data_IF_187453683353
#
_entry.id   IF_187453683353
#
_cell.length_a   1.000
_cell.length_b   1.000
_cell.length_c   1.000
_cell.angle_alpha   90.00
_cell.angle_beta   90.00
_cell.angle_gamma   90.00
#
_symmetry.space_group_name_H-M   'P 1'
#
loop_
_entity.id
_entity.type
_entity.pdbx_description
1 polymer ?
#
# COMPACT_ATOMS: atom_id res chain seq x y z
N UNK A 1 -14.92 15.36 33.42
CA UNK A 1 -15.75 14.55 32.06
C UNK A 1 -14.52 13.81 31.98
N UNK A 2 -13.79 12.45 31.42
CA UNK A 2 -13.30 12.16 30.76
C UNK A 2 -12.90 12.64 29.79
N UNK A 3 -12.20 13.09 28.92
CA UNK A 3 -12.08 13.35 27.26
C UNK A 3 -12.01 12.04 26.96
N UNK A 4 -12.78 12.49 25.71
CA UNK A 4 -13.45 11.27 24.39
C UNK A 4 -12.55 11.44 23.73
N UNK A 5 -12.01 10.68 23.16
CA UNK A 5 -10.44 10.19 22.29
C UNK A 5 -10.84 9.53 21.09
N UNK A 6 -10.54 10.07 20.00
CA UNK A 6 -10.53 9.25 18.69
C UNK A 6 -9.01 7.98 18.62
N UNK A 7 -9.82 7.12 18.06
CA UNK A 7 -8.30 5.57 17.72
C UNK A 7 -7.22 6.46 17.79
N UNK A 8 -7.00 7.15 16.75
CA UNK A 8 -5.44 7.70 16.87
C UNK A 8 -4.58 8.67 18.31
N UNK A 9 -5.71 9.58 18.81
CA UNK A 9 -5.32 10.14 19.91
C UNK A 9 -5.28 9.03 21.28
N UNK A 10 -5.80 7.81 21.60
CA UNK A 10 -5.76 6.43 22.44
C UNK A 10 -4.82 6.26 22.08
N UNK A 11 -4.24 5.89 21.03
CA UNK A 11 -2.77 4.90 20.54
C UNK A 11 -1.86 5.80 20.73
N UNK A 12 -1.82 7.44 20.34
CA UNK A 12 -0.60 8.31 20.94
C UNK A 12 -0.70 8.48 22.03
N UNK A 13 -2.08 8.31 23.09
CA UNK A 13 -1.43 8.46 24.59
C UNK A 13 -1.12 8.16 25.18
N UNK A 14 -0.86 6.14 24.34
CA UNK A 14 -0.73 4.87 25.20
C UNK A 14 1.12 5.01 25.15
N UNK A 15 1.15 5.58 23.79
CA UNK A 15 3.25 5.60 23.46
C UNK A 15 3.87 6.93 23.77
N UNK A 16 2.89 8.32 24.24
CA UNK A 16 4.07 8.89 24.56
C UNK A 16 5.39 8.73 26.08
N UNK A 17 6.11 8.62 25.79
CA UNK A 17 7.16 8.67 26.69
C UNK A 17 7.43 10.26 27.54
N UNK A 18 7.45 11.00 26.50
CA UNK A 18 7.80 12.53 26.98
C UNK A 18 6.98 13.24 26.29
N UNK A 19 6.10 13.88 26.96
CA UNK A 19 5.31 15.16 26.36
C UNK A 19 6.38 16.36 26.07
N UNK A 20 6.57 17.08 24.79
CA UNK A 20 6.88 18.03 24.29
C UNK A 20 6.96 19.70 25.40
N UNK A 21 7.38 20.19 25.90
CA UNK A 21 7.16 21.30 26.36
C UNK A 21 7.15 22.69 25.46
N UNK A 22 6.05 23.45 25.80
CA UNK A 22 5.49 24.23 24.89
C UNK A 22 5.74 24.08 23.35
N UNK A 23 4.73 23.40 23.10
CA UNK A 23 4.87 23.28 21.86
C UNK A 23 5.69 21.84 20.91
N UNK A 24 6.71 21.82 21.75
CA UNK A 24 7.69 20.81 21.33
C UNK A 24 7.13 19.30 20.87
N UNK A 25 7.69 18.56 19.95
CA UNK A 25 7.33 17.44 19.81
C UNK A 25 7.21 16.04 21.18
N UNK A 26 6.42 15.17 21.16
CA UNK A 26 6.16 14.43 22.23
C UNK A 26 7.20 13.52 21.49
N UNK A 27 7.99 12.94 22.70
CA UNK A 27 8.96 11.33 22.42
C UNK A 27 7.80 10.10 22.11
N UNK A 28 7.33 9.51 21.50
CA UNK A 28 6.89 8.14 21.00
C UNK A 28 7.66 7.35 21.22
N UNK A 29 7.26 6.06 21.44
CA UNK A 29 7.78 4.67 21.73
C UNK A 29 7.48 4.00 20.69
N UNK A 30 8.62 3.16 19.64
CA UNK A 30 7.86 2.84 18.75
C UNK A 30 7.80 1.23 19.09
N UNK A 31 6.99 0.90 18.97
CA UNK A 31 6.76 -1.30 19.20
C UNK A 31 7.29 -1.98 18.19
N UNK A 32 7.40 -1.41 17.10
CA UNK A 32 8.01 -2.76 15.96
C UNK A 32 8.66 -1.28 14.99
N UNK A 33 9.77 -2.07 14.09
CA UNK A 33 10.49 -1.27 12.92
C UNK A 33 10.28 -2.12 12.22
N UNK A 34 9.56 -1.84 10.66
CA UNK A 34 10.18 -3.02 9.24
C UNK A 34 11.04 -2.35 8.63
N UNK A 35 11.75 -3.09 8.02
CA UNK A 35 12.83 -2.72 7.18
C UNK A 35 13.14 -3.24 6.12
N UNK A 36 13.92 -2.55 5.16
CA UNK A 36 14.23 -3.28 3.94
C UNK A 36 15.74 -2.65 2.91
N UNK A 37 15.96 -2.85 2.25
CA UNK A 37 17.49 -2.88 1.19
C UNK A 37 17.20 -1.47 0.90
N UNK A 38 16.51 -1.05 0.13
CA UNK A 38 16.73 0.98 -0.07
C UNK A 38 17.17 1.67 1.10
N UNK A 39 16.31 1.69 2.40
CA UNK A 39 16.29 2.66 3.04
C UNK A 39 17.05 2.55 4.06
N UNK A 40 17.56 1.16 4.64
CA UNK A 40 18.21 1.09 5.83
C UNK A 40 19.72 0.82 5.84
N UNK A 41 20.30 0.63 4.47
CA UNK A 41 21.51 0.74 4.68
C UNK A 41 22.59 2.21 5.39
N UNK A 42 22.40 3.39 5.20
CA UNK A 42 22.22 4.91 5.95
C UNK A 42 22.55 4.63 7.61
N UNK A 43 21.66 4.06 7.99
CA UNK A 43 21.05 4.31 8.96
C UNK A 43 21.41 2.96 10.11
N UNK A 44 21.80 1.52 9.47
CA UNK A 44 22.88 0.58 10.13
C UNK A 44 24.67 1.51 9.88
N UNK A 45 24.59 2.27 9.40
CA UNK A 45 25.93 2.89 8.61
C UNK A 45 26.25 3.76 9.93
N UNK A 46 25.43 5.07 10.36
CA UNK A 46 25.15 5.60 11.38
C UNK A 46 25.39 5.01 12.58
N UNK A 47 24.42 3.74 12.70
CA UNK A 47 24.78 2.92 14.14
C UNK A 47 26.31 2.76 14.33
N UNK A 48 27.08 2.07 13.00
CA UNK A 48 28.63 1.78 13.54
C UNK A 48 29.53 2.48 13.53
N UNK A 49 29.41 4.01 13.37
CA UNK A 49 30.17 4.85 13.07
C UNK A 49 29.94 5.60 14.21
N UNK A 50 28.73 5.36 15.09
CA UNK A 50 28.57 5.97 16.60
C UNK A 50 28.94 5.08 17.15
N UNK A 51 29.00 4.27 16.95
CA UNK A 51 29.84 2.59 18.09
C UNK A 51 28.59 2.17 18.62
N UNK A 52 27.33 2.27 18.26
CA UNK A 52 25.27 1.81 18.89
C UNK A 52 25.64 0.83 18.22
N UNK A 53 24.33 -0.71 19.08
CA UNK A 53 24.17 -1.54 18.98
C UNK A 53 22.66 -0.95 18.46
N UNK A 54 21.79 -2.23 17.92
CA UNK A 54 20.35 -1.87 18.22
C UNK A 54 19.81 -2.17 19.98
N UNK A 55 18.91 -1.43 19.48
CA UNK A 55 18.39 -1.20 21.09
C UNK A 55 17.63 -2.90 21.31
N UNK A 56 16.58 -3.04 20.55
CA UNK A 56 15.42 -4.20 20.39
C UNK A 56 15.98 -5.07 19.30
N UNK A 57 16.82 -5.74 18.94
CA UNK A 57 16.81 -6.68 17.87
C UNK A 57 15.34 -7.30 17.28
N UNK A 58 15.02 -7.74 18.67
CA UNK A 58 13.56 -8.72 18.14
C UNK A 58 12.42 -7.95 17.91
N UNK A 59 12.58 -6.24 18.20
CA UNK A 59 11.04 -5.59 17.45
C UNK A 59 11.72 -4.80 16.14
N UNK A 60 12.03 -5.79 15.40
CA UNK A 60 12.87 -5.66 14.00
C UNK A 60 12.63 -6.49 13.08
N UNK A 61 12.08 -6.54 12.15
CA UNK A 61 12.05 -7.36 11.19
C UNK A 61 12.61 -6.66 9.48
N UNK A 62 13.56 -7.45 8.92
CA UNK A 62 13.91 -7.20 7.47
C UNK A 62 13.39 -8.19 5.94
N UNK A 63 12.96 -7.21 5.22
CA UNK A 63 12.74 -8.62 3.81
C UNK A 63 13.24 -7.83 2.77
N UNK A 64 13.65 -8.66 1.83
CA UNK A 64 14.06 -7.76 0.94
C UNK A 64 13.16 -7.96 -0.16
N UNK A 65 12.52 -6.72 -1.14
CA UNK A 65 11.62 -7.01 -1.68
C UNK A 65 11.79 -5.72 -3.07
N UNK A 66 12.39 -4.62 -3.02
CA UNK A 66 12.61 -3.30 -3.82
C UNK A 66 13.38 -4.36 -5.06
N UNK A 67 14.68 -4.02 -4.31
CA UNK A 67 15.78 -4.58 -5.76
C UNK A 67 15.56 -5.91 -5.86
N UNK A 68 14.99 -7.04 -5.62
CA UNK A 68 14.69 -8.12 -5.96
C UNK A 68 14.00 -8.25 -7.53
N UNK A 69 14.88 -9.41 -8.32
CA UNK A 69 13.60 -9.85 -9.58
C UNK A 69 12.63 -10.41 -9.36
N UNK A 70 11.56 -10.67 -10.38
CA UNK A 70 10.16 -11.66 -9.80
C UNK A 70 10.55 -12.69 -11.44
N UNK A 71 11.31 -12.66 -11.84
CA UNK A 71 12.18 -14.00 -12.66
C UNK A 71 13.49 -14.39 -12.80
N UNK A 72 13.59 -15.46 -12.86
CA UNK A 72 14.66 -16.45 -12.93
C UNK A 72 15.37 -16.78 -11.49
N UNK A 73 14.41 -16.11 -10.62
CA UNK A 73 15.18 -16.46 -8.88
C UNK A 73 14.29 -18.50 -9.05
N UNK A 74 15.68 -18.85 -8.60
CA UNK A 74 15.43 -20.36 -8.60
C UNK A 74 16.35 -20.58 -6.78
N UNK A 75 17.08 -20.47 -6.56
CA UNK A 75 17.40 -20.92 -4.99
C UNK A 75 17.84 -19.20 -4.09
N UNK A 76 17.52 -17.92 -4.38
CA UNK A 76 17.54 -17.06 -3.44
C UNK A 76 19.35 -16.85 -3.44
N UNK A 77 20.10 -17.07 -4.33
CA UNK A 77 21.44 -16.37 -4.41
C UNK A 77 21.63 -15.19 -5.17
N UNK A 78 22.44 -14.37 -4.61
CA UNK A 78 22.67 -13.23 -4.97
C UNK A 78 22.99 -12.55 -6.35
N UNK A 79 23.80 -13.80 -6.88
CA UNK A 79 24.00 -13.91 -8.52
C UNK A 79 22.64 -13.89 -9.34
N UNK A 80 21.88 -14.37 -9.21
CA UNK A 80 20.10 -13.94 -9.60
C UNK A 80 20.27 -12.91 -10.01
N UNK A 81 20.33 -11.73 -8.82
CA UNK A 81 20.41 -10.45 -9.09
C UNK A 81 21.22 -10.01 -10.20
N UNK A 82 21.03 -9.67 -11.42
CA UNK A 82 21.78 -9.26 -12.79
C UNK A 82 22.29 -7.49 -12.62
N UNK A 83 21.26 -6.82 -11.95
CA UNK A 83 22.17 -5.84 -11.49
C UNK A 83 23.06 -5.48 -10.69
N UNK A 84 24.28 -4.97 -10.70
CA UNK A 84 24.87 -4.82 -9.90
C UNK A 84 24.56 -3.58 -8.27
N UNK A 85 23.71 -2.76 -8.81
CA UNK A 85 23.52 -1.47 -7.62
C UNK A 85 22.66 -2.91 -6.86
N UNK A 86 21.33 -2.89 -7.63
CA UNK A 86 20.65 -4.00 -6.79
C UNK A 86 20.98 -5.09 -5.98
N UNK A 87 21.79 -5.91 -6.73
CA UNK A 87 22.91 -6.95 -5.46
C UNK A 87 23.66 -6.48 -4.39
N UNK A 88 24.18 -5.51 -4.77
CA UNK A 88 24.63 -5.00 -3.73
C UNK A 88 24.07 -4.15 -2.48
N UNK A 89 22.91 -3.57 -2.96
CA UNK A 89 21.64 -2.94 -1.62
C UNK A 89 21.47 -4.67 -1.08
N UNK A 90 21.29 -5.63 -1.77
CA UNK A 90 20.37 -6.39 -1.32
C UNK A 90 21.82 -7.25 -0.19
N UNK A 91 22.96 -6.93 -1.12
CA UNK A 91 24.09 -8.11 -0.51
C UNK A 91 24.56 -7.11 1.25
N UNK A 92 24.20 -6.12 0.75
CA UNK A 92 24.39 -5.12 1.95
C UNK A 92 22.95 -5.09 3.23
N UNK A 93 22.35 -5.11 3.11
CA UNK A 93 21.15 -5.53 3.73
C UNK A 93 21.30 -7.09 4.47
N UNK A 94 21.91 -8.16 4.21
CA UNK A 94 22.07 -9.53 4.45
C UNK A 94 22.99 -9.26 5.34
N UNK A 95 24.37 -8.76 5.31
CA UNK A 95 25.11 -8.16 6.12
C UNK A 95 24.82 -7.27 7.34
N UNK A 96 24.03 -6.46 7.21
CA UNK A 96 23.70 -5.85 8.22
C UNK A 96 22.80 -6.55 9.10
N UNK A 97 22.13 -7.48 8.93
CA UNK A 97 20.74 -8.16 9.72
C UNK A 97 21.60 -8.83 10.37
N UNK A 98 22.37 -9.88 9.69
CA UNK A 98 23.83 -10.45 10.34
C UNK A 98 24.41 -10.41 11.52
N UNK A 99 25.01 -8.64 11.38
CA UNK A 99 25.78 -7.84 12.01
C UNK A 99 25.30 -7.56 13.50
N UNK A 100 23.63 -7.20 13.11
CA UNK A 100 23.13 -6.48 14.26
C UNK A 100 22.12 -7.10 14.41
N UNK A 101 21.85 -8.36 14.04
CA UNK A 101 20.80 -9.94 14.72
C UNK A 101 19.70 -9.62 14.32
N UNK A 102 19.23 -8.68 13.37
CA UNK A 102 17.93 -8.67 12.85
C UNK A 102 17.30 -10.15 11.83
N UNK A 103 16.48 -9.95 12.30
CA UNK A 103 15.12 -11.32 11.34
C UNK A 103 15.40 -10.88 10.06
N UNK A 104 15.54 -11.42 9.38
CA UNK A 104 15.86 -11.22 7.45
C UNK A 104 15.07 -12.28 7.37
N UNK A 105 14.18 -11.92 5.80
CA UNK A 105 13.41 -13.34 4.66
C UNK A 105 13.87 -12.69 3.91
N UNK A 106 15.09 -13.21 3.35
CA UNK A 106 15.84 -13.23 2.25
C UNK A 106 15.14 -13.70 0.89
N UNK A 107 15.10 -12.95 -0.31
CA UNK A 107 15.01 -13.63 -2.05
C UNK A 107 15.05 -15.06 -2.21
N UNK A 108 13.97 -16.00 -1.87
CA UNK A 108 13.59 -17.66 -1.99
C UNK A 108 13.64 -17.74 -0.70
N UNK A 109 13.32 -17.07 0.47
CA UNK A 109 12.84 -17.77 1.50
C UNK A 109 11.16 -17.71 1.59
N UNK A 110 10.66 -18.70 1.74
CA UNK A 110 9.33 -18.79 2.18
C UNK A 110 8.08 -18.16 2.79
N UNK A 111 8.64 -16.91 3.25
CA UNK A 111 7.87 -16.01 4.33
C UNK A 111 8.28 -14.61 3.42
N UNK A 112 9.39 -14.80 2.28
CA UNK A 112 10.03 -13.77 1.68
C UNK A 112 8.78 -13.32 1.25
N UNK A 113 8.52 -11.70 1.24
CA UNK A 113 7.19 -10.99 0.87
C UNK A 113 7.44 -9.14 0.68
N UNK A 114 6.76 -8.23 0.01
CA UNK A 114 6.47 -6.73 0.44
C UNK A 114 6.42 -6.65 1.83
N UNK A 115 7.57 -5.77 2.40
CA UNK A 115 7.35 -5.13 3.48
C UNK A 115 6.28 -5.20 4.19
N UNK A 116 4.82 -4.65 3.71
CA UNK A 116 3.93 -4.32 4.41
C UNK A 116 3.02 -5.46 4.15
N UNK A 117 3.14 -6.36 3.42
CA UNK A 117 2.45 -7.94 3.78
C UNK A 117 3.03 -8.81 4.58
N UNK A 118 4.03 -8.62 4.37
CA UNK A 118 4.80 -10.01 5.58
C UNK A 118 4.37 -9.27 7.38
N UNK A 119 4.74 -8.15 7.42
CA UNK A 119 3.94 -7.81 8.52
C UNK A 119 2.90 -8.23 9.26
N UNK A 120 1.75 -7.79 8.43
CA UNK A 120 0.56 -8.48 8.50
C UNK A 120 0.34 -10.47 8.19
N UNK A 121 0.78 -10.45 7.45
CA UNK A 121 1.04 -11.80 7.39
C UNK A 121 1.47 -12.56 8.75
N UNK A 122 2.69 -12.43 9.14
CA UNK A 122 3.27 -12.50 10.38
C UNK A 122 2.43 -12.54 11.38
N UNK A 123 1.76 -11.73 11.77
CA UNK A 123 0.74 -11.41 13.01
C UNK A 123 1.83 -10.29 14.05
N UNK A 124 2.84 -9.52 13.32
CA UNK A 124 3.45 -8.71 13.88
C UNK A 124 2.38 -7.30 14.09
N UNK A 125 1.66 -7.17 13.01
CA UNK A 125 0.99 -6.58 12.76
C UNK A 125 -0.16 -6.31 13.98
N UNK A 126 -0.51 -5.86 15.37
CA UNK A 126 -1.29 -5.35 16.06
C UNK A 126 -2.36 -4.64 15.82
N UNK A 127 -3.84 -4.33 16.50
CA UNK A 127 -4.22 -3.48 17.25
C UNK A 127 -3.81 -2.31 18.40
N UNK A 128 -3.41 -1.32 18.27
CA UNK A 128 -2.90 -0.19 19.19
C UNK A 128 -1.30 -0.05 19.09
N UNK A 129 -0.78 -0.91 18.43
CA UNK A 129 0.50 -0.30 17.78
C UNK A 129 1.22 0.77 17.07
N UNK A 130 2.67 0.78 17.16
CA UNK A 130 2.96 1.88 16.60
C UNK A 130 4.33 1.28 16.07
N UNK A 131 3.97 2.06 14.66
CA UNK A 131 4.51 1.26 13.41
C UNK A 131 5.30 1.36 12.13
N UNK A 132 6.61 1.70 12.08
CA UNK A 132 7.66 2.16 11.72
C UNK A 132 8.52 1.80 10.64
N UNK A 133 8.57 2.32 9.55
CA UNK A 133 9.15 1.71 8.20
C UNK A 133 9.68 2.65 7.35
N UNK A 134 11.22 2.94 6.69
CA UNK A 134 11.71 3.84 5.50
C UNK A 134 10.62 3.85 4.29
N UNK A 135 9.49 3.33 4.43
CA UNK A 135 8.65 3.19 3.06
C UNK A 135 7.46 4.10 3.55
N UNK A 136 6.76 4.99 2.87
CA UNK A 136 5.36 5.48 2.59
C UNK A 136 4.74 5.15 3.29
N UNK A 137 4.00 3.80 2.24
CA UNK A 137 3.32 2.75 2.33
C UNK A 137 3.14 2.24 3.80
N UNK A 138 3.72 2.43 5.04
CA UNK A 138 3.56 1.91 6.12
C UNK A 138 2.45 1.82 7.04
N UNK A 139 1.54 3.04 6.06
CA UNK A 139 0.10 3.24 6.20
C UNK A 139 -0.43 2.35 6.32
N UNK A 140 -0.28 1.06 5.38
CA UNK A 140 -1.14 -0.07 4.86
C UNK A 140 -1.48 -0.52 6.75
N UNK A 141 -0.38 -0.86 7.60
CA UNK A 141 -0.62 -1.33 9.15
C UNK A 141 -1.66 -0.96 9.82
N UNK A 142 -1.93 0.65 9.43
CA UNK A 142 -3.65 1.02 9.92
C UNK A 142 -4.43 0.48 9.66
N UNK A 143 -4.73 -0.18 8.93
CA UNK A 143 -6.16 -1.11 8.84
C UNK A 143 -6.35 -2.44 9.70
N UNK A 144 -5.15 -2.60 10.87
CA UNK A 144 -5.48 -2.80 12.10
C UNK A 144 -5.64 -2.20 13.33
N UNK A 145 -5.44 -0.78 13.17
CA UNK A 145 -5.80 -0.27 14.37
C UNK A 145 -4.37 0.11 14.99
N UNK A 146 -3.53 0.14 14.32
CA UNK A 146 -2.10 0.66 14.44
C UNK A 146 -1.81 2.20 14.10
N UNK A 147 -0.96 3.10 14.69
CA UNK A 147 -0.27 4.06 14.07
C UNK A 147 0.50 3.91 13.44
N UNK A 148 0.48 3.98 11.72
CA UNK A 148 1.93 3.43 11.34
C UNK A 148 2.23 4.24 9.98
N UNK A 149 2.88 4.62 9.71
CA UNK A 149 3.67 5.61 9.13
C UNK A 149 4.92 5.72 8.63
N UNK A 150 5.82 5.98 7.52
CA UNK A 150 6.45 6.21 6.88
C UNK A 150 7.88 7.21 7.51
N UNK A 151 8.76 6.75 7.67
CA UNK A 151 9.74 7.78 8.37
C UNK A 151 11.43 7.65 7.24
N UNK A 152 12.19 9.13 7.68
CA UNK A 152 13.46 9.27 7.15
C UNK A 152 14.69 8.37 7.61
N UNK A 153 15.16 8.13 6.69
CA UNK A 153 16.81 7.44 6.96
C UNK A 153 17.78 7.91 8.12
N UNK A 154 17.76 9.34 9.04
CA UNK A 154 17.64 9.45 9.91
C UNK A 154 17.19 9.22 11.49
N UNK A 155 15.71 9.15 11.19
CA UNK A 155 14.53 8.82 12.10
C UNK A 155 14.94 7.28 12.22
N UNK A 156 14.78 6.23 11.07
CA UNK A 156 15.43 4.87 11.12
C UNK A 156 15.96 4.75 11.93
N UNK A 157 17.20 5.08 11.95
CA UNK A 157 18.64 5.11 12.41
C UNK A 157 18.41 5.44 13.92
N UNK A 158 17.64 6.45 14.31
CA UNK A 158 16.80 6.76 15.80
C UNK A 158 16.23 5.82 16.10
N UNK A 159 15.15 5.09 15.75
CA UNK A 159 14.27 4.24 16.30
C UNK A 159 15.08 3.19 16.72
N UNK A 160 16.41 2.79 15.44
CA UNK A 160 16.89 1.43 15.80
C UNK A 160 18.01 2.01 17.63
N UNK A 161 18.45 2.79 17.55
CA UNK A 161 19.14 3.04 18.46
C UNK A 161 18.61 3.32 20.10
N UNK A 162 17.12 3.77 19.59
CA UNK A 162 16.58 3.85 21.29
C UNK A 162 14.98 3.26 20.95
N UNK A 163 14.46 2.84 19.99
CA UNK A 163 13.20 2.52 19.98
C UNK A 163 12.07 3.49 19.87
N UNK A 164 12.34 5.05 19.98
CA UNK A 164 12.10 6.19 20.04
C UNK A 164 11.90 7.04 18.99
N UNK A 165 10.94 7.77 18.46
CA UNK A 165 10.70 9.01 17.75
C UNK A 165 10.32 9.68 18.18
N UNK A 166 10.80 11.13 17.80
CA UNK A 166 10.50 12.57 18.38
C UNK A 166 9.27 13.34 17.26
N UNK A 167 8.07 13.51 17.53
CA UNK A 167 7.20 13.79 16.77
C UNK A 167 6.12 14.70 17.20
N UNK A 168 5.99 15.95 16.39
CA UNK A 168 4.52 16.71 16.65
C UNK A 168 3.19 15.60 16.65
N UNK A 169 2.02 16.37 17.90
CA UNK A 169 0.89 16.01 17.83
C UNK A 169 0.23 15.92 16.08
N UNK A 170 -0.42 15.49 15.32
CA UNK A 170 -1.19 15.35 14.25
C UNK A 170 -2.96 15.53 14.14
N UNK A 171 -3.37 16.38 13.51
CA UNK A 171 -5.05 16.78 13.51
C UNK A 171 -5.24 15.24 13.53
N UNK A 172 -6.76 15.05 13.67
CA UNK A 172 -7.51 14.05 13.32
C UNK A 172 -8.43 13.91 12.30
N UNK A 173 -8.60 13.14 11.35
CA UNK A 173 -9.63 12.88 10.11
C UNK A 173 -10.46 12.37 9.95
N UNK A 174 -11.70 12.14 10.11
CA UNK A 174 -12.92 11.21 9.99
C UNK A 174 -13.68 11.28 8.14
N UNK A 175 -13.59 10.01 7.45
CA UNK A 175 -13.96 9.63 6.27
C UNK A 175 -14.83 8.67 6.28
N UNK A 176 -16.03 9.20 6.23
CA UNK A 176 -17.03 8.79 6.76
C UNK A 176 -18.43 7.65 5.39
N UNK A 177 -17.88 6.63 5.38
CA UNK A 177 -18.29 5.74 3.67
C UNK A 177 -19.73 5.06 3.99
N UNK A 178 -20.30 5.87 3.71
CA UNK A 178 -22.06 5.20 4.23
C UNK A 178 -22.46 4.87 3.05
N UNK A 179 -23.37 3.70 2.94
CA UNK A 179 -24.19 2.59 2.18
C UNK A 179 -23.47 1.76 2.19
N UNK A 180 -23.64 0.86 0.57
CA UNK A 180 -22.80 -0.21 0.05
C UNK A 180 -22.21 -0.16 -1.04
N UNK A 181 -20.93 -0.62 -1.33
CA UNK A 181 -20.17 -0.26 -2.42
C UNK A 181 -21.30 -1.38 -3.51
N UNK A 182 -21.11 -1.31 -4.86
CA UNK A 182 -21.55 -1.88 -5.99
C UNK A 182 -21.27 -2.85 -6.59
N UNK A 183 -21.52 -4.00 -6.63
CA UNK A 183 -20.79 -5.10 -7.45
C UNK A 183 -20.00 -4.32 -8.87
N UNK A 184 -18.82 -4.74 -8.63
CA UNK A 184 -18.00 -4.63 -9.16
C UNK A 184 -16.94 -3.32 -8.99
N UNK A 185 -16.94 -2.62 -7.68
CA UNK A 185 -16.30 -1.29 -7.55
C UNK A 185 -15.95 -1.94 -5.51
N UNK A 186 -14.34 -2.01 -5.82
CA UNK A 186 -13.53 -2.15 -4.80
C UNK A 186 -13.07 -1.26 -3.74
N UNK A 187 -12.69 -1.63 -3.02
CA UNK A 187 -11.68 -0.60 -2.23
C UNK A 187 -10.59 0.48 -2.81
N UNK A 188 -9.80 -0.17 -3.73
CA UNK A 188 -9.38 0.74 -4.68
C UNK A 188 -10.15 1.78 -5.65
N UNK A 189 -11.39 1.44 -5.99
CA UNK A 189 -11.79 2.22 -6.30
C UNK A 189 -12.40 3.46 -5.57
N UNK A 190 -12.67 2.83 -4.60
CA UNK A 190 -12.94 3.96 -3.12
C UNK A 190 -11.96 4.72 -2.78
N UNK A 191 -10.63 4.24 -2.23
CA UNK A 191 -9.37 5.35 -2.40
C UNK A 191 -9.19 5.72 -3.28
N UNK A 192 -9.26 5.17 -4.17
CA UNK A 192 -9.15 6.65 -5.42
C UNK A 192 -9.83 7.85 -5.59
N UNK A 193 -11.60 7.33 -5.29
CA UNK A 193 -12.33 8.11 -6.03
C UNK A 193 -12.55 9.60 -4.63
N UNK A 194 -12.11 8.18 -2.98
CA UNK A 194 -11.43 9.57 -1.96
C UNK A 194 -10.16 10.68 -2.27
N UNK A 195 -9.20 10.11 -2.55
CA UNK A 195 -7.81 10.90 -3.36
C UNK A 195 -8.50 12.24 -4.15
N UNK A 196 -9.15 11.84 -5.10
CA UNK A 196 -10.01 12.65 -6.29
C UNK A 196 -11.03 14.00 -6.19
N UNK A 197 -11.67 13.46 -4.54
CA UNK A 197 -12.47 14.62 -3.98
C UNK A 197 -11.70 15.15 -2.73
N UNK A 198 -10.89 15.37 -2.19
CA UNK A 198 -10.26 15.91 -1.07
C UNK A 198 -8.75 16.25 -1.79
N UNK A 199 -8.20 15.67 -2.94
CA UNK A 199 -6.89 15.81 -3.52
C UNK A 199 -5.45 15.34 -2.82
N UNK A 200 -5.03 15.49 -3.69
CA UNK A 200 -3.29 14.64 -3.27
C UNK A 200 -2.77 15.29 -1.69
N UNK A 201 -3.09 16.35 -1.00
CA UNK A 201 -2.92 17.42 -0.10
C UNK A 201 -3.90 17.53 0.90
N UNK A 202 -4.97 17.18 0.81
CA UNK A 202 -6.22 17.09 1.53
C UNK A 202 -5.98 16.54 3.16
N UNK A 203 -5.30 15.23 3.32
CA UNK A 203 -5.39 14.90 4.14
C UNK A 203 -3.44 15.46 4.97
N UNK A 204 -2.61 16.71 4.56
CA UNK A 204 -2.04 17.29 4.84
C UNK A 204 -2.27 17.71 6.43
N UNK A 205 -0.95 16.62 7.42
CA UNK A 205 -1.11 17.26 9.02
C UNK A 205 -2.27 16.21 9.73
N UNK A 206 -2.38 14.96 9.02
CA UNK A 206 -3.72 14.27 9.51
C UNK A 206 -3.65 13.07 10.05
N UNK A 207 -3.75 12.40 10.42
CA UNK A 207 -4.46 10.83 10.80
C UNK A 207 -5.59 10.35 10.11
N UNK A 208 -6.03 10.00 9.38
CA UNK A 208 -7.17 9.38 8.42
C UNK A 208 -7.77 8.21 9.71
N UNK A 209 -9.00 8.29 9.65
CA UNK A 209 -9.60 7.41 9.96
C UNK A 209 -10.94 6.87 9.26
N UNK A 210 -10.74 5.94 8.59
CA UNK A 210 -12.16 5.46 7.66
C UNK A 210 -12.71 4.91 8.40
N UNK A 211 -14.37 4.87 8.55
CA UNK A 211 -15.44 5.04 8.71
C UNK A 211 -16.67 4.55 8.25
N UNK A 212 -17.72 4.20 8.72
CA UNK A 212 -18.81 3.79 8.37
C UNK A 212 -19.21 2.30 7.99
N UNK A 213 -20.41 2.07 7.35
CA UNK A 213 -20.73 0.67 7.14
C UNK A 213 -19.91 0.28 6.16
N UNK A 214 -19.94 0.80 4.95
CA UNK A 214 -19.23 0.66 3.88
C UNK A 214 -17.76 -0.50 4.21
N UNK A 215 -17.09 0.58 4.92
CA UNK A 215 -15.56 0.26 5.97
C UNK A 215 -15.40 -1.06 6.68
N UNK A 216 -17.27 -1.46 7.71
CA UNK A 216 -16.88 -2.33 8.72
C UNK A 216 -17.21 -3.40 8.42
N UNK A 217 -17.83 -3.36 6.69
CA UNK A 217 -17.87 -4.64 5.60
C UNK A 217 -16.77 -4.95 5.11
N UNK A 218 -15.99 -4.50 4.81
CA UNK A 218 -14.45 -4.62 4.21
C UNK A 218 -13.47 -6.03 5.19
N UNK A 219 -13.12 -6.76 4.28
CA UNK A 219 -11.99 -8.02 4.55
C UNK A 219 -10.62 -6.69 4.81
N UNK A 220 -9.69 -8.00 5.63
CA UNK A 220 -8.33 -6.85 6.17
C UNK A 220 -7.66 -6.35 4.83
N UNK A 221 -8.12 -7.78 4.01
CA UNK A 221 -7.11 -7.09 2.44
C UNK A 221 -7.75 -5.69 2.13
N UNK A 222 -9.20 -5.16 2.02
CA UNK A 222 -9.47 -4.24 1.41
C UNK A 222 -8.92 -2.61 2.60
N UNK A 223 -9.45 -3.09 3.96
CA UNK A 223 -8.41 -1.81 4.56
C UNK A 223 -7.56 -1.85 4.39
N UNK A 224 -6.10 -2.64 4.45
CA UNK A 224 -5.13 -2.75 3.92
C UNK A 224 -4.77 -1.38 2.85
N UNK A 225 -5.69 -1.84 1.90
CA UNK A 225 -5.56 -1.05 0.44
C UNK A 225 -6.26 0.20 0.72
N UNK A 226 -6.96 0.81 1.41
CA UNK A 226 -7.47 1.94 1.88
C UNK A 226 -6.35 2.72 2.62
N UNK A 227 -5.95 1.95 3.70
CA UNK A 227 -4.81 2.53 4.45
C UNK A 227 -3.21 2.73 3.51
N UNK A 228 -3.06 1.81 3.00
CA UNK A 228 -1.81 2.08 1.70
C UNK A 228 -1.98 3.22 0.96
N UNK A 229 -2.85 3.95 0.81
CA UNK A 229 -3.08 4.74 -0.41
C UNK A 229 -3.45 5.91 -0.03
N UNK A 230 -3.26 5.46 1.79
CA UNK A 230 -4.05 7.39 2.64
C UNK A 230 -2.33 8.91 2.46
N UNK A 231 -0.99 7.97 2.30
CA UNK A 231 -0.08 8.68 1.93
C UNK A 231 -0.38 9.92 0.80
N UNK A 232 -1.66 9.10 -0.72
CA UNK A 232 -1.57 9.93 -1.86
C UNK A 232 -2.24 10.72 -1.50
N UNK A 233 -3.37 10.70 -0.37
CA UNK A 233 -4.05 11.87 0.12
C UNK A 233 -3.64 13.26 0.91
N UNK A 234 -1.87 12.89 1.47
CA UNK A 234 -0.90 13.59 1.73
C UNK A 234 -1.58 13.44 3.56
N UNK A 235 -1.85 12.58 3.98
CA UNK A 235 -2.10 12.48 5.49
C UNK A 235 -0.57 11.64 6.06
N UNK A 236 -0.84 11.78 7.44
CA UNK A 236 0.79 11.41 7.91
C UNK A 236 0.71 9.54 8.08
N UNK A 237 -0.71 8.68 8.57
CA UNK A 237 -1.28 7.40 8.28
C UNK A 237 -2.70 7.53 7.82
N UNK A 238 -3.23 6.22 7.69
CA UNK A 238 -4.78 5.87 7.70
C UNK A 238 -5.00 4.86 8.75
N UNK A 239 -5.99 5.14 9.59
CA UNK A 239 -6.47 3.84 9.84
C UNK A 239 -7.63 4.02 10.22
N UNK A 240 -8.40 2.14 10.41
CA UNK A 240 -9.46 1.61 10.54
C UNK A 240 -9.48 1.45 11.74
N UNK A 241 -10.58 1.00 12.70
CA UNK A 241 -10.93 1.02 14.16
C UNK A 241 -10.80 -0.79 13.89
N UNK A 242 -10.28 -1.11 14.86
CA UNK A 242 -9.97 -2.63 15.14
C UNK A 242 -11.82 -3.50 15.46
N UNK A 243 -12.08 -4.94 14.86
CA UNK A 243 -13.33 -5.06 15.01
C UNK A 243 -12.37 -6.87 15.48
N UNK A 244 -13.90 -7.51 15.27
CA UNK A 244 -13.97 -9.23 15.33
C UNK A 244 -13.16 -9.55 13.61
N UNK A 245 -13.18 -8.88 12.62
CA UNK A 245 -12.64 -8.91 11.23
C UNK A 245 -11.39 -8.83 11.56
N UNK A 246 -10.57 -8.08 12.45
CA UNK A 246 -9.19 -7.66 12.51
C UNK A 246 -8.68 -8.89 13.62
N UNK A 247 -9.53 -9.26 14.74
CA UNK A 247 -8.97 -10.31 15.59
C UNK A 247 -9.12 -11.69 14.74
N UNK A 248 -9.71 -11.82 14.17
CA UNK A 248 -9.84 -13.36 13.39
C UNK A 248 -8.68 -13.02 12.02
N UNK A 249 -8.40 -12.24 11.91
CA UNK A 249 -7.29 -12.22 10.89
C UNK A 249 -5.92 -12.45 11.80
N UNK A 250 -5.97 -11.77 12.65
CA UNK A 250 -4.41 -11.74 13.60
C UNK A 250 -4.43 -13.33 14.15
N UNK A 251 -5.32 -14.03 15.01
CA UNK A 251 -5.59 -14.81 15.36
C UNK A 251 -4.66 -16.47 14.96
N UNK A 252 -3.95 -16.66 15.43
CA UNK A 252 -2.88 -17.90 15.30
C UNK A 252 -1.97 -17.96 14.54
N UNK A 253 -1.88 -16.53 14.27
CA UNK A 253 -0.28 -15.90 13.09
C UNK A 253 0.79 -16.37 14.45
N UNK A 254 2.25 -16.11 13.43
CA UNK A 254 3.31 -16.79 14.42
C UNK A 254 3.38 -15.57 15.48
N UNK A 255 3.40 -14.62 15.52
CA UNK A 255 3.56 -13.25 16.11
C UNK A 255 2.25 -13.01 17.00
N UNK A 256 1.15 -13.37 16.79
CA UNK A 256 0.18 -13.03 17.44
C UNK A 256 0.06 -14.15 18.99
N UNK A 257 -0.53 -13.38 19.69
CA UNK A 257 -0.54 -13.46 21.36
C UNK A 257 -1.91 -14.84 21.64
N UNK A 258 -0.65 -15.44 22.24
CA UNK A 258 -1.77 -16.86 22.32
C UNK A 258 -2.10 -16.95 24.08
N UNK A 259 -3.42 -17.87 24.52
CA UNK A 259 -3.64 -18.31 25.40
C UNK A 259 -4.11 -17.21 26.29
N UNK A 260 -4.15 -16.74 27.44
CA UNK A 260 -4.57 -15.36 28.34
C UNK A 260 -3.68 -14.73 27.73
N UNK A 261 -2.72 -14.13 26.96
CA UNK A 261 -2.38 -13.12 26.75
C UNK A 261 -3.06 -12.44 25.22
N UNK A 262 -3.42 -13.64 24.49
CA UNK A 262 -4.33 -13.23 23.67
C UNK A 262 -5.74 -12.90 24.06
N UNK A 263 -6.35 -13.54 25.23
CA UNK A 263 -7.01 -13.17 25.72
C UNK A 263 -7.20 -11.18 26.34
N UNK A 264 -6.37 -11.30 27.17
CA UNK A 264 -5.72 -9.56 27.30
C UNK A 264 -5.84 -8.81 26.41
N UNK A 265 -5.12 -9.42 25.14
CA UNK A 265 -4.72 -8.39 23.72
C UNK A 265 -6.09 -8.10 23.71
N UNK A 266 -7.03 -9.06 23.26
CA UNK A 266 -8.34 -8.68 22.14
C UNK A 266 -8.99 -7.61 23.78
N UNK A 267 -9.41 -8.16 24.78
CA UNK A 267 -9.93 -7.12 25.85
C UNK A 267 -9.60 -5.88 25.70
N UNK A 268 -8.03 -5.31 25.58
CA UNK A 268 -7.58 -3.96 25.18
C UNK A 268 -8.20 -3.62 24.04
N UNK A 269 -8.14 -4.43 23.07
CA UNK A 269 -8.76 -3.94 21.54
C UNK A 269 -9.45 -3.50 21.21
N UNK A 270 -10.67 -4.00 22.13
CA UNK A 270 -11.87 -3.83 21.97
C UNK A 270 -12.19 -2.06 22.89
N UNK A 271 -10.94 -1.57 23.21
CA UNK A 271 -11.27 -0.41 24.17
C UNK A 271 -11.12 1.22 22.97
N UNK A 272 -10.10 0.28 21.97
CA UNK A 272 -9.19 1.43 20.97
C UNK A 272 -10.39 2.07 20.01
N UNK A 273 -11.48 1.46 19.74
CA UNK A 273 -12.24 2.17 18.80
C UNK A 273 -12.84 4.01 19.01
N UNK A 274 -12.96 4.37 18.85
CA UNK A 274 -13.35 5.94 18.56
C UNK A 274 -14.31 5.95 19.81
N UNK A 275 -14.19 6.80 20.78
CA UNK A 275 -15.34 7.31 21.85
C UNK A 275 -16.43 7.73 21.42
N UNK A 276 -18.16 7.26 21.31
CA UNK A 276 -19.48 7.99 20.97
C UNK A 276 -18.99 9.52 21.43
N UNK A 277 -18.96 10.32 20.84
CA UNK A 277 -19.25 11.66 20.81
C UNK A 277 -17.65 12.18 20.89
N UNK A 278 -16.61 11.42 20.40
CA UNK A 278 -15.16 12.37 20.24
C UNK A 278 -15.23 13.07 18.60
N UNK A 279 -14.36 14.59 18.91
CA UNK A 279 -14.71 15.09 17.73
C UNK A 279 -13.16 15.19 16.83
N UNK A 280 -13.55 15.10 15.71
CA UNK A 280 -12.32 14.87 14.72
C UNK A 280 -12.17 16.80 14.52
N UNK A 281 -11.24 16.82 13.84
CA UNK A 281 -10.40 18.28 13.11
C UNK A 281 -11.21 18.53 12.02
N UNK A 282 -11.53 17.47 11.27
CA UNK A 282 -12.02 17.13 9.60
C UNK A 282 -12.99 16.05 9.34
N UNK A 283 -13.87 16.35 8.69
CA UNK A 283 -15.13 15.29 8.62
C UNK A 283 -15.49 15.32 7.36
N UNK A 284 -15.41 14.30 6.63
CA UNK A 284 -15.75 14.14 5.08
C UNK A 284 -16.38 12.75 4.97
N UNK A 285 -17.56 12.92 4.63
CA UNK A 285 -18.37 12.21 3.81
C UNK A 285 -18.25 11.36 2.51
N UNK A 286 -18.71 10.10 2.02
CA UNK A 286 -18.63 9.92 0.78
C UNK A 286 -19.80 8.46 0.88
N UNK A 287 -20.35 8.70 -0.04
CA UNK A 287 -21.78 7.95 -0.55
C UNK A 287 -21.04 7.02 -1.04
N UNK A 288 -20.86 5.53 -0.91
CA UNK A 288 -19.99 4.60 -1.26
C UNK A 288 -21.11 3.78 -2.42
N UNK A 289 -22.36 3.75 -1.95
CA UNK A 289 -23.48 2.99 -2.94
C UNK A 289 -23.74 4.16 -4.48
N UNK A 290 -22.71 5.13 -4.21
CA UNK A 290 -22.69 6.20 -5.69
C UNK A 290 -22.06 5.62 -6.30
N UNK A 291 -20.70 4.80 -6.04
CA UNK A 291 -19.53 4.90 -6.59
C UNK A 291 -19.47 3.89 -7.53
N UNK A 292 -19.01 4.11 -9.11
CA UNK A 292 -18.71 2.71 -9.71
C UNK A 292 -16.89 3.00 -10.19
N UNK A 293 -16.30 1.92 -10.73
CA UNK A 293 -15.15 1.58 -11.22
C UNK A 293 -14.19 2.74 -11.33
N UNK A 294 -13.19 3.07 -10.66
CA UNK A 294 -12.63 4.80 -11.04
C UNK A 294 -11.04 4.43 -11.17
N UNK A 295 -10.67 5.03 -11.91
CA UNK A 295 -9.36 4.65 -12.52
C UNK A 295 -8.80 6.30 -12.72
N UNK A 296 -6.86 6.38 -12.63
CA UNK A 296 -6.81 7.76 -13.08
C UNK A 296 -6.56 7.95 -14.37
N UNK A 297 -6.66 8.88 -14.93
CA UNK A 297 -6.35 9.64 -15.98
C UNK A 297 -5.15 10.38 -16.44
N UNK A 298 -4.59 10.71 -15.14
CA UNK A 298 -3.51 11.73 -15.32
C UNK A 298 -2.14 11.14 -14.44
N UNK A 299 -1.72 12.20 -14.26
CA UNK A 299 0.37 11.69 -13.75
C UNK A 299 0.06 11.65 -12.25
N UNK A 300 -0.92 11.46 -11.38
CA UNK A 300 -0.66 11.22 -9.80
C UNK A 300 -2.40 10.77 -9.39
N UNK A 301 -3.09 10.70 -8.39
CA UNK A 301 -3.72 9.52 -7.90
C UNK A 301 -5.14 10.50 -7.29
N UNK A 302 -4.71 11.93 -7.74
CA UNK A 302 -5.81 12.98 -7.58
C UNK A 302 -6.57 13.35 -9.21
N UNK A 303 -5.99 12.94 -9.74
CA UNK A 303 -6.00 12.89 -11.52
C UNK A 303 -7.10 11.53 -11.71
N UNK A 304 -8.12 11.45 -10.82
CA UNK A 304 -9.03 10.26 -11.15
C UNK A 304 -10.42 10.42 -11.46
N UNK A 305 -11.06 9.35 -11.93
CA UNK A 305 -12.46 9.55 -12.41
C UNK A 305 -13.55 8.09 -12.62
N UNK A 306 -14.72 8.26 -12.73
CA UNK A 306 -15.54 6.64 -12.99
C UNK A 306 -15.48 6.73 -14.08
N UNK A 307 -15.07 5.33 -14.60
CA UNK A 307 -14.37 4.66 -15.62
C UNK A 307 -15.49 5.46 -16.70
N UNK A 308 -16.83 5.62 -16.56
CA UNK A 308 -17.39 6.10 -17.47
C UNK A 308 -17.37 7.46 -17.98
N UNK A 309 -16.32 8.26 -17.69
CA UNK A 309 -16.30 9.37 -18.01
C UNK A 309 -15.64 9.62 -19.13
N UNK A 310 -15.23 11.27 -19.52
CA UNK A 310 -14.26 11.52 -20.23
C UNK A 310 -13.24 12.10 -19.65
N UNK A 311 -11.85 11.50 -20.22
CA UNK A 311 -10.63 12.71 -20.06
C UNK A 311 -10.78 14.36 -19.78
N UNK A 312 -10.43 15.17 -18.96
CA UNK A 312 -11.14 17.05 -19.03
C UNK A 312 -10.48 17.37 -20.06
N UNK A 313 -11.54 18.76 -20.31
CA UNK A 313 -10.35 19.74 -21.08
C UNK A 313 -9.76 20.33 -20.14
N UNK A 314 -8.92 21.38 -20.89
CA UNK A 314 -8.50 22.01 -19.57
C UNK A 314 -8.69 23.42 -19.74
N UNK A 315 -10.09 23.88 -21.04
CA UNK A 315 -10.94 24.81 -21.22
C UNK A 315 -12.15 24.93 -19.77
N UNK A 316 -11.93 23.75 -19.22
CA UNK A 316 -13.50 23.72 -17.94
C UNK A 316 -12.76 24.05 -16.79
N UNK A 317 -11.77 24.04 -16.76
CA UNK A 317 -10.96 24.34 -15.08
C UNK A 317 -10.82 25.65 -14.26
N UNK A 318 -11.33 25.69 -13.03
CA UNK A 318 -11.71 26.67 -12.60
C UNK A 318 -10.96 28.06 -12.39
N UNK A 319 -9.34 27.69 -12.83
CA UNK A 319 -8.29 29.02 -12.93
C UNK A 319 -6.95 28.30 -13.15
N UNK A 320 -6.11 28.89 -14.26
CA UNK A 320 -4.98 29.06 -14.77
C UNK A 320 -3.94 27.79 -14.31
N UNK A 321 -3.89 27.93 -12.84
CA UNK A 321 -3.20 26.76 -12.53
C UNK A 321 -3.31 25.46 -12.33
N UNK A 322 -5.13 25.43 -12.26
CA UNK A 322 -5.61 23.94 -12.47
C UNK A 322 -5.59 23.66 -14.17
N UNK A 323 -6.30 24.16 -14.86
CA UNK A 323 -5.75 24.72 -16.37
C UNK A 323 -3.95 23.74 -16.94
N UNK A 324 -3.06 24.44 -16.38
CA UNK A 324 -2.11 24.50 -16.67
C UNK A 324 -1.59 22.62 -16.06
N UNK A 325 -1.97 22.22 -15.05
CA UNK A 325 -1.67 21.10 -14.12
C UNK A 325 -2.16 19.97 -15.19
N UNK A 326 -3.61 20.19 -15.84
CA UNK A 326 -4.65 19.44 -17.00
C UNK A 326 -3.64 19.07 -18.02
N UNK A 327 -2.84 20.64 -18.74
CA UNK A 327 -2.64 20.27 -20.06
C UNK A 327 -1.38 19.59 -19.70
N UNK A 328 -0.26 20.01 -18.70
CA UNK A 328 0.89 19.14 -18.51
C UNK A 328 0.65 17.66 -18.50
N UNK A 329 -0.43 17.31 -17.77
CA UNK A 329 -0.96 15.79 -17.24
C UNK A 329 -1.31 15.07 -18.84
N UNK A 330 -1.85 16.03 -19.34
CA UNK A 330 -2.69 15.89 -20.78
C UNK A 330 -1.11 15.10 -22.39
N UNK A 331 0.06 15.72 -21.88
CA UNK A 331 1.02 15.82 -22.74
C UNK A 331 1.76 14.79 -22.09
N UNK A 332 1.95 14.63 -20.89
CA UNK A 332 2.98 13.48 -20.55
C UNK A 332 1.85 12.33 -20.81
N UNK A 333 0.90 12.11 -20.98
CA UNK A 333 -0.22 10.73 -20.84
C UNK A 333 -0.60 10.77 -22.24
N UNK A 334 -0.12 11.88 -23.17
CA UNK A 334 -0.30 11.64 -24.61
C UNK A 334 -1.90 11.28 -24.74
N UNK A 335 -2.77 11.74 -24.04
CA UNK A 335 -4.70 11.83 -24.45
C UNK A 335 -4.93 13.66 -24.65
N UNK A 336 -5.80 13.66 -25.38
CA UNK A 336 -6.84 14.27 -26.03
C UNK A 336 -8.00 14.66 -25.11
N UNK A 337 -8.20 15.80 -24.43
CA UNK A 337 -9.22 16.47 -23.74
C UNK A 337 -10.51 15.23 -24.73
N UNK A 338 -11.26 15.46 -23.62
CA UNK A 338 -12.31 14.58 -24.10
C UNK A 338 -12.74 13.15 -24.83
N UNK A 339 -11.19 12.44 -24.85
CA UNK A 339 -11.13 11.36 -25.14
C UNK A 339 -11.68 10.14 -24.01
N UNK A 340 -13.09 9.03 -24.33
CA UNK A 340 -13.52 8.22 -23.04
C UNK A 340 -12.64 8.21 -22.58
N UNK A 341 -13.18 7.81 -21.34
CA UNK A 341 -11.49 6.73 -20.86
C UNK A 341 -11.48 5.16 -21.27
N UNK A 342 -12.70 4.57 -21.88
CA UNK A 342 -12.93 2.88 -22.31
C UNK A 342 -11.98 3.21 -23.97
N UNK A 343 -11.64 4.46 -24.16
CA UNK A 343 -11.04 4.46 -25.77
C UNK A 343 -9.61 4.41 -25.30
N UNK A 344 -9.18 4.12 -24.05
CA UNK A 344 -7.87 4.36 -23.51
C UNK A 344 -7.16 3.30 -24.14
N UNK A 345 -6.05 2.93 -24.97
CA UNK A 345 -5.54 1.42 -25.09
C UNK A 345 -4.31 1.69 -23.79
N UNK A 346 -4.51 0.13 -23.61
CA UNK A 346 -3.32 -0.54 -22.72
C UNK A 346 -2.59 -1.76 -23.67
N UNK A 347 -0.79 -1.14 -23.60
CA UNK A 347 -0.23 -2.09 -23.41
C UNK A 347 0.44 -3.24 -22.53
N UNK A 348 0.49 -2.95 -21.42
CA UNK A 348 0.49 -3.72 -20.41
C UNK A 348 -0.32 -3.25 -18.90
N UNK A 349 -0.75 -4.41 -18.68
CA UNK A 349 -1.12 -4.68 -17.75
C UNK A 349 -0.74 -5.09 -16.27
N UNK A 350 -0.73 -4.50 -14.95
CA UNK A 350 0.35 -5.16 -13.74
C UNK A 350 -0.84 -5.53 -12.64
N UNK A 351 -0.90 -6.40 -12.19
CA UNK A 351 -1.43 -7.07 -10.73
C UNK A 351 -0.16 -7.32 -9.89
N UNK A 352 -0.66 -6.32 -9.02
CA UNK A 352 1.05 -6.28 -8.52
C UNK A 352 1.32 -5.60 -6.83
N UNK A 353 1.83 -4.78 -6.48
CA UNK A 353 2.19 -3.87 -5.30
C UNK A 353 1.36 -4.14 -4.28
N UNK A 354 2.13 -3.64 -2.88
CA UNK A 354 1.34 -3.62 -1.69
C UNK A 354 0.32 -3.61 -1.12
N UNK A 355 -0.33 -2.88 -2.37
CA UNK A 355 -1.86 -2.45 -2.52
C UNK A 355 -2.24 -3.01 -2.74
N UNK A 356 -2.49 -4.38 -4.07
CA UNK A 356 -3.54 -4.92 -4.44
C UNK A 356 -2.45 -6.29 -5.36
N UNK A 357 -1.94 -6.90 -4.30
CA UNK A 357 -1.63 -8.00 -4.83
C UNK A 357 -1.67 -9.47 -3.77
N UNK A 358 -2.89 -9.19 -2.82
CA UNK A 358 -2.81 -10.15 -1.88
C UNK A 358 -3.93 -11.43 -2.34
N UNK A 359 -4.19 -12.02 -1.86
CA UNK A 359 -4.81 -13.33 -2.18
C UNK A 359 -6.34 -13.02 -2.92
N UNK A 360 -6.75 -12.20 -1.98
CA UNK A 360 -8.40 -11.94 -2.75
C UNK A 360 -8.17 -10.95 -4.02
N UNK A 361 -6.76 -9.81 -3.95
CA UNK A 361 -6.78 -9.45 -5.23
C UNK A 361 -6.82 -10.10 -6.84
N UNK A 362 -5.75 -11.54 -6.20
CA UNK A 362 -5.34 -12.50 -7.27
C UNK A 362 -6.64 -13.27 -7.70
N UNK A 363 -7.81 -13.64 -6.53
CA UNK A 363 -8.92 -14.37 -6.66
C UNK A 363 -9.68 -13.45 -7.76
N UNK A 364 -10.03 -12.03 -7.23
CA UNK A 364 -10.71 -11.52 -8.29
C UNK A 364 -10.29 -10.91 -9.35
N UNK A 365 -9.04 -10.70 -9.59
CA UNK A 365 -8.57 -10.98 -10.74
C UNK A 365 -8.69 -12.23 -11.52
N UNK A 366 -8.61 -13.44 -11.69
CA UNK A 366 -8.75 -14.58 -12.26
C UNK A 366 -10.12 -14.44 -12.16
N UNK A 367 -11.02 -14.66 -11.57
CA UNK A 367 -12.57 -14.60 -11.92
C UNK A 367 -12.94 -14.01 -13.25
N UNK A 368 -12.42 -12.77 -13.72
CA UNK A 368 -12.39 -12.27 -14.36
C UNK A 368 -11.87 -12.81 -16.03
N UNK A 369 -10.76 -13.35 -15.84
CA UNK A 369 -10.37 -13.53 -16.80
C UNK A 369 -10.21 -15.07 -17.26
N UNK A 370 -10.76 -15.63 -16.20
CA UNK A 370 -10.96 -17.08 -16.47
C UNK A 370 -12.05 -17.87 -17.45
N UNK A 371 -11.46 -18.32 -17.91
CA UNK A 371 -11.96 -18.98 -19.27
C UNK A 371 -11.69 -18.17 -20.93
N UNK A 372 -10.84 -17.05 -20.89
CA UNK A 372 -10.84 -15.59 -21.49
C UNK A 372 -9.25 -15.55 -22.38
N UNK A 373 -9.26 -14.91 -23.00
CA UNK A 373 -8.14 -15.17 -23.91
C UNK A 373 -7.54 -13.25 -23.76
N UNK A 374 -6.11 -13.20 -23.52
CA UNK A 374 -5.21 -11.63 -23.11
C UNK A 374 -5.49 -11.02 -24.89
N UNK A 375 -5.56 -9.78 -24.37
CA UNK A 375 -5.83 -9.40 -25.84
C UNK A 375 -4.44 -9.06 -26.80
N UNK A 376 -4.42 -9.29 -27.66
CA UNK A 376 -3.34 -9.37 -28.94
C UNK A 376 -2.00 -8.70 -28.92
N UNK A 377 -2.57 -7.33 -28.23
CA UNK A 377 -1.12 -6.81 -28.32
C UNK A 377 -0.67 -6.18 -26.88
N UNK A 378 -1.45 -6.66 -25.95
CA UNK A 378 -1.19 -6.90 -24.33
C UNK A 378 -0.76 -7.73 -24.19
N UNK A 379 0.41 -7.21 -22.91
CA UNK A 379 1.30 -8.11 -22.11
C UNK A 379 0.31 -7.68 -20.67
N UNK A 380 0.40 -9.51 -19.44
CA UNK A 380 -0.31 -9.06 -18.55
C UNK A 380 0.97 -9.65 -17.44
N UNK A 381 1.29 -8.99 -16.94
CA UNK A 381 2.34 -9.44 -15.21
C UNK A 381 1.21 -9.70 -13.98
N UNK A 382 1.74 -10.63 -13.41
CA UNK A 382 0.89 -10.87 -12.07
C UNK A 382 1.95 -11.56 -10.89
N UNK A 383 1.75 -10.81 -9.74
CA UNK A 383 3.10 -10.40 -9.49
C UNK A 383 2.38 -10.57 -7.90
N UNK A 384 2.67 -11.76 -7.28
CA UNK A 384 2.13 -11.83 -5.58
C UNK A 384 2.98 -11.04 -4.94
N UNK A 385 2.06 -10.55 -3.62
CA UNK A 385 2.88 -10.06 -2.47
C UNK A 385 4.06 -10.54 -1.51
N UNK A 386 3.46 -11.91 -1.78
CA UNK A 386 4.63 -12.47 -1.01
C UNK A 386 4.68 -13.98 -1.37
N UNK A 387 5.64 -14.74 -0.69
CA UNK A 387 5.94 -16.11 -1.40
C UNK A 387 4.94 -17.10 -0.30
N UNK A 388 4.37 -16.62 0.32
CA UNK A 388 3.09 -17.27 1.38
C UNK A 388 1.93 -17.30 0.59
N UNK A 389 1.77 -15.95 -0.02
CA UNK A 389 0.87 -15.37 -1.13
C UNK A 389 0.26 -16.38 -2.66
N UNK A 390 2.01 -16.49 -2.78
CA UNK A 390 2.18 -16.78 -4.05
C UNK A 390 2.08 -18.93 -3.92
N UNK A 391 2.87 -18.61 -2.84
CA UNK A 391 2.12 -20.53 -3.02
C UNK A 391 0.49 -20.57 -2.28
N UNK A 392 0.00 -20.22 -1.68
CA UNK A 392 -1.45 -20.30 -1.53
C UNK A 392 -2.14 -20.33 -2.90
N UNK A 393 -1.90 -18.78 -3.61
CA UNK A 393 -2.22 -19.01 -5.09
C UNK A 393 -2.51 -20.41 -6.08
N UNK A 394 -1.22 -20.86 -6.07
CA UNK A 394 -1.12 -22.06 -6.69
C UNK A 394 -1.36 -23.10 -6.09
N UNK A 395 -1.67 -23.41 -4.73
CA UNK A 395 -2.17 -24.74 -4.28
C UNK A 395 -4.54 -24.27 -4.56
N UNK A 396 -4.65 -22.88 -4.66
CA UNK A 396 -6.17 -22.96 -5.14
C UNK A 396 -6.01 -22.83 -6.88
N UNK A 397 -5.22 -23.12 -7.90
CA UNK A 397 -4.57 -22.99 -9.13
C UNK A 397 -4.70 -21.54 -10.01
N UNK A 398 -4.62 -20.62 -8.71
CA UNK A 398 -5.04 -19.34 -9.70
C UNK A 398 -3.89 -19.08 -10.76
N UNK A 399 -2.47 -19.63 -10.61
CA UNK A 399 -1.36 -19.85 -11.16
C UNK A 399 -1.87 -19.85 -12.91
N UNK A 400 -2.48 -21.22 -12.77
CA UNK A 400 -3.07 -22.12 -14.12
C UNK A 400 -3.41 -21.50 -14.69
N UNK A 401 -4.68 -20.45 -13.97
CA UNK A 401 -5.69 -19.26 -14.91
C UNK A 401 -5.19 -18.56 -15.06
N UNK A 402 -4.10 -17.81 -14.73
CA UNK A 402 -3.54 -16.70 -15.51
C UNK A 402 -2.34 -17.30 -16.68
N UNK A 403 -1.97 -18.20 -16.35
CA UNK A 403 -1.33 -18.44 -17.48
C UNK A 403 -1.68 -19.38 -18.56
N UNK A 404 -3.24 -19.38 -18.42
CA UNK A 404 -4.13 -20.43 -19.63
C UNK A 404 -4.39 -18.96 -20.02
N UNK A 405 -4.74 -18.06 -19.17
CA UNK A 405 -5.24 -16.73 -20.32
C UNK A 405 -4.30 -16.15 -20.51
N UNK A 406 -3.03 -16.29 -20.56
CA UNK A 406 -1.82 -15.76 -21.25
C UNK A 406 -0.65 -14.74 -20.57
N UNK A 407 -1.40 -14.53 -18.93
CA UNK A 407 -0.37 -13.63 -18.29
C UNK A 407 0.67 -14.34 -18.01
N UNK A 408 2.09 -13.50 -17.80
CA UNK A 408 3.01 -14.01 -17.01
C UNK A 408 3.15 -14.17 -15.32
N UNK A 409 3.31 -14.97 -14.82
CA UNK A 409 2.98 -15.29 -13.63
C UNK A 409 4.31 -15.06 -12.93
N UNK A 410 4.59 -14.72 -11.81
CA UNK A 410 5.98 -13.94 -11.05
C UNK A 410 6.10 -14.39 -10.13
N UNK A 411 7.48 -14.51 -9.25
CA UNK A 411 7.83 -14.35 -8.00
C UNK A 411 7.44 -13.10 -6.92
N UNK A 412 7.43 -13.21 -5.89
CA UNK A 412 7.28 -12.21 -5.01
C UNK A 412 8.02 -10.75 -4.88
N UNK A 413 7.11 -9.29 -4.85
CA UNK A 413 8.33 -8.50 -4.91
C UNK A 413 7.48 -7.10 -5.67
N UNK A 414 8.51 -5.80 -5.22
CA UNK A 414 7.25 -4.67 -5.84
C UNK A 414 7.96 -4.54 -7.19
N UNK A 415 8.70 -5.50 -7.57
CA UNK A 415 8.49 -5.22 -9.06
C UNK A 415 7.88 -4.10 -10.26
N UNK A 416 7.25 -3.89 -10.58
CA UNK A 416 6.64 -2.51 -11.47
C UNK A 416 6.67 -1.42 -10.74
N UNK A 417 5.80 -1.58 -9.41
CA UNK A 417 5.66 -0.59 -8.56
C UNK A 417 6.30 0.36 -8.42
N UNK A 418 7.49 0.11 -8.05
CA UNK A 418 8.82 1.31 -8.15
C UNK A 418 9.71 1.06 -9.68
N UNK A 419 9.70 0.12 -10.38
CA UNK A 419 10.76 0.26 -11.12
C UNK A 419 12.23 0.42 -10.56
N UNK A 420 12.76 -0.73 -9.90
CA UNK A 420 13.95 -0.66 -9.42
C UNK A 420 14.48 -1.58 -9.30
N UNK A 421 13.80 -2.27 -10.46
CA UNK A 421 14.61 -3.85 -10.88
C UNK A 421 14.03 -3.99 -12.59
N UNK A 422 14.02 -5.02 -13.06
CA UNK A 422 14.55 -5.05 -14.61
C UNK A 422 12.63 -5.16 -14.77
N UNK A 423 11.57 -5.05 -14.32
CA UNK A 423 10.41 -5.04 -14.79
C UNK A 423 10.15 -3.48 -14.80
N UNK A 424 9.97 -3.08 -15.86
CA UNK A 424 9.98 -1.61 -16.40
C UNK A 424 9.62 -1.41 -17.49
N UNK A 425 8.21 -0.47 -17.87
CA UNK A 425 7.65 -0.11 -18.90
C UNK A 425 8.98 1.02 -19.44
N UNK A 426 8.49 0.48 -21.12
CA UNK A 426 9.31 1.26 -22.37
C UNK A 426 9.02 2.51 -21.98
N UNK A 427 9.80 3.43 -22.74
CA UNK A 427 9.10 5.01 -23.10
C UNK A 427 7.94 4.83 -23.38
N UNK A 428 6.69 5.61 -23.44
CA UNK A 428 5.92 5.61 -24.51
C UNK A 428 4.67 4.73 -24.21
N UNK A 429 5.08 3.40 -23.30
CA UNK A 429 4.86 2.56 -23.33
C UNK A 429 3.17 3.02 -22.07
N UNK A 430 2.06 2.27 -22.20
CA UNK A 430 0.99 2.55 -21.45
C UNK A 430 0.42 1.43 -20.56
N UNK A 431 0.65 2.01 -19.04
CA UNK A 431 -0.24 0.25 -18.15
C UNK A 431 -1.63 1.14 -17.37
N UNK A 432 -2.12 -0.27 -17.35
CA UNK A 432 -3.34 0.08 -16.45
C UNK A 432 -2.54 -1.08 -15.51
N UNK A 433 -2.24 0.02 -13.82
CA UNK A 433 -2.12 -0.69 -12.81
C UNK A 433 -2.57 -1.22 -12.06
N UNK A 434 -2.39 -1.98 -10.31
CA UNK A 434 -2.72 -2.26 -9.12
C UNK A 434 -2.07 -1.25 -8.32
N UNK A 435 -0.95 -0.47 -8.74
CA UNK A 435 0.35 0.13 -7.95
C UNK A 435 -0.61 0.94 -7.11
N UNK A 436 -0.14 2.00 -6.34
CA UNK A 436 -0.58 3.03 -4.95
C UNK A 436 -0.13 4.69 -6.13
N UNK A 437 0.75 4.37 -7.13
CA UNK A 437 1.71 6.00 -7.41
C UNK A 437 1.58 5.69 -8.91
N UNK A 438 1.52 6.76 -9.85
CA UNK A 438 1.24 6.82 -11.16
C UNK A 438 2.55 8.26 -11.66
N UNK A 439 3.12 8.62 -10.89
CA UNK A 439 3.45 9.89 -11.08
C UNK A 439 5.22 9.57 -12.39
N UNK A 440 5.15 10.79 -13.22
CA UNK A 440 6.16 10.57 -14.34
C UNK A 440 7.33 10.23 -13.95
N UNK A 441 7.20 8.81 -15.30
CA UNK A 441 8.30 7.90 -14.43
C UNK A 441 8.44 6.49 -13.82
N UNK A 442 7.61 6.69 -12.98
CA UNK A 442 7.39 5.84 -12.09
C UNK A 442 7.80 4.03 -12.07
N UNK A 443 6.86 4.20 -12.66
CA UNK A 443 6.75 2.50 -13.43
C UNK A 443 8.23 2.43 -14.58
N UNK A 444 9.35 3.40 -15.35
CA UNK A 444 9.85 3.35 -16.08
C UNK A 444 10.25 4.81 -16.62
N UNK A 445 11.48 5.16 -17.09
CA UNK A 445 11.08 6.51 -17.75
C UNK A 445 10.25 6.50 -18.89
N UNK A 446 9.36 7.53 -19.12
CA UNK A 446 8.53 8.03 -19.48
C UNK A 446 7.08 6.45 -20.19
N UNK A 447 7.43 5.97 -19.33
CA UNK A 447 5.84 5.17 -18.96
C UNK A 447 4.82 5.77 -18.55
N UNK A 448 3.81 5.59 -19.08
CA UNK A 448 2.30 6.33 -18.37
C UNK A 448 1.13 5.02 -17.67
N UNK A 449 0.80 5.42 -16.51
CA UNK A 449 0.21 4.31 -15.81
C UNK A 449 -1.21 5.05 -15.65
N UNK A 450 -1.78 4.10 -15.44
CA UNK A 450 -3.22 4.23 -15.24
C UNK A 450 -3.12 3.67 -13.63
N UNK A 451 -3.80 3.98 -12.45
CA UNK A 451 -4.05 3.18 -11.16
C UNK A 451 -5.50 2.83 -11.50
N UNK A 452 -5.59 1.43 -11.17
CA UNK A 452 -6.67 0.62 -11.52
C UNK A 452 -7.17 0.05 -10.12
N UNK A 453 -8.38 -1.12 -10.18
CA UNK A 453 -8.23 -2.04 -9.34
C UNK A 453 -8.31 -3.59 -9.71
N UNK A 454 -7.85 -4.44 -8.82
CA UNK A 454 -7.27 -6.04 -9.68
C UNK A 454 -8.52 -6.38 -10.95
N UNK A 455 -10.22 -5.87 -10.63
CA UNK A 455 -10.55 -6.32 -11.48
C UNK A 455 -10.65 -5.56 -12.71
N UNK A 456 -10.42 -4.16 -12.72
CA UNK A 456 -10.67 -3.23 -13.69
C UNK A 456 -9.11 -4.14 -14.71
N UNK A 457 -8.09 -4.05 -13.91
CA UNK A 457 -6.49 -4.34 -14.38
C UNK A 457 -7.07 -5.66 -15.18
N UNK A 458 -7.77 -6.82 -14.74
CA UNK A 458 -7.95 -8.00 -15.60
C UNK A 458 -9.06 -7.43 -16.64
N UNK A 459 -10.21 -6.73 -16.67
CA UNK A 459 -10.97 -6.57 -17.49
C UNK A 459 -10.30 -6.19 -18.91
N UNK A 460 -9.24 -4.88 -18.54
CA UNK A 460 -8.34 -4.38 -19.50
C UNK A 460 -7.54 -5.18 -20.07
N UNK A 461 -6.94 -6.50 -19.60
CA UNK A 461 -6.07 -6.94 -20.19
C UNK A 461 -7.28 -8.22 -20.94
N UNK A 462 -8.37 -8.40 -20.91
CA UNK A 462 -9.36 -9.17 -21.98
C UNK A 462 -9.44 -8.01 -23.04
N UNK A 463 -9.60 -6.79 -23.01
CA UNK A 463 -9.67 -5.99 -24.20
C UNK A 463 -9.02 -5.06 -24.67
N UNK A 464 -7.61 -5.04 -24.09
CA UNK A 464 -6.64 -3.93 -24.55
C UNK A 464 -6.56 -2.64 -24.23
N UNK A 465 -8.06 -2.48 -23.50
CA UNK A 465 -8.53 -0.92 -23.31
C UNK A 465 -8.85 -0.55 -22.39
N UNK A 466 -9.25 0.01 -21.08
CA UNK A 466 -9.40 0.58 -19.59
C UNK A 466 -10.96 0.21 -19.80
N UNK A 467 -11.07 -0.80 -19.20
CA UNK A 467 -12.87 -1.75 -18.90
C UNK A 467 -12.61 -2.21 -17.46
N UNK A 468 -14.02 -2.26 -17.52
CA UNK A 468 -14.59 -2.99 -15.92
C UNK A 468 -15.28 -4.33 -16.69
N UNK A 469 -15.61 -4.83 -15.52
CA UNK A 469 -15.83 -6.58 -15.88
C UNK A 469 -17.30 -6.46 -16.64
N UNK A 470 -17.87 -5.52 -16.20
CA UNK A 470 -19.39 -5.10 -16.75
C UNK A 470 -19.51 -4.98 -18.29
N UNK A 471 -18.16 -4.71 -19.02
CA UNK A 471 -17.72 -4.02 -20.62
C UNK A 471 -17.30 -5.84 -21.07
N UNK A 472 -17.39 -6.85 -20.41
CA UNK A 472 -16.87 -7.94 -21.07
C UNK A 472 -17.87 -8.92 -21.20
N UNK A 473 -19.42 -8.40 -20.92
CA UNK A 473 -20.74 -9.55 -21.48
C UNK A 473 -21.33 -9.06 -22.42
#
# INVERSE_FOLDING_TARGET
>A
MNQKLTLAEKVWRDHVVQHGDAGAPDLIFIDFQLLHEVTSPQAFDGLRLAGRRLRHPELHLATEDHNVPTQGIKSGNLLEIKDEVSRTQVSTLRKNCEEFGVRLHSMGDAQQGIVHTVGPQLGITQPGMTIVCGDSHTSTHGAFGSIAMGIGTSEVEHVMATQTISLKPFKTMAIEVTGELQEGVSAKDLILAIIAKIGTGGGQGHIIEYRGEAIRKMSMEARMTICNMSIEAGARAGMVAPDETTFEYVKGREFAPTGADWDAAVEYWRTLPTDEGAEFDTVVEIDGSSLTPFVTWGTNPGQGLPLGEKVPDPEDCGDDNEKATVEKALQYMDLQPGTPLRDIKIDTVFVGSCTNARIEDLRAAADVVKGRTIAANTRMMVVPSSAVVKAQAEEEGLDEVFRQFGAEWRTAGCSMCLGMNPDQLAPGERSASTSNRNFEGRQGPGGRTHLVSPQVAAATAVTGYLSSPADLD
#
